data_IF_712981606539
#
_entry.id   IF_712981606539
#
_cell.length_a   1.000
_cell.length_b   1.000
_cell.length_c   1.000
_cell.angle_alpha   90.00
_cell.angle_beta   90.00
_cell.angle_gamma   90.00
#
_symmetry.space_group_name_H-M   'P 1'
#
loop_
_entity.id
_entity.type
_entity.pdbx_description
1 polymer ?
#
# COMPACT_ATOMS: atom_id res chain seq x y z
N UNK A 1 -17.83 -29.29 -16.08
CA UNK A 1 -18.26 -29.48 -14.20
C UNK A 1 -17.22 -28.30 -13.74
N UNK A 2 -16.94 -27.27 -13.45
CA UNK A 2 -16.66 -26.13 -13.24
C UNK A 2 -16.28 -26.89 -11.40
N UNK A 3 -15.31 -26.78 -10.95
CA UNK A 3 -15.02 -27.19 -9.62
C UNK A 3 -15.94 -25.70 -8.38
N UNK A 4 -16.59 -25.77 -7.95
CA UNK A 4 -17.80 -24.37 -7.38
C UNK A 4 -16.52 -23.77 -6.21
N UNK A 5 -15.27 -23.14 -6.74
CA UNK A 5 -14.19 -22.43 -6.30
C UNK A 5 -14.61 -21.38 -5.15
N UNK A 6 -14.92 -21.60 -3.68
CA UNK A 6 -15.68 -21.10 -2.66
C UNK A 6 -14.57 -19.71 -2.53
N UNK A 7 -15.41 -19.05 -2.10
CA UNK A 7 -14.46 -17.59 -1.77
C UNK A 7 -13.93 -17.59 -0.42
N UNK A 8 -12.29 -17.77 -0.34
CA UNK A 8 -11.49 -17.65 0.95
C UNK A 8 -11.84 -16.54 1.74
N UNK A 9 -12.55 -16.78 2.85
CA UNK A 9 -12.60 -15.23 3.73
C UNK A 9 -11.60 -15.59 4.97
N UNK A 10 -10.96 -14.55 5.39
CA UNK A 10 -10.12 -14.41 6.47
C UNK A 10 -10.00 -13.18 7.71
N UNK A 11 -9.95 -13.46 8.81
CA UNK A 11 -9.82 -12.62 9.57
C UNK A 11 -8.85 -12.26 10.90
N UNK A 12 -8.33 -11.27 11.17
CA UNK A 12 -7.40 -10.95 12.16
C UNK A 12 -8.34 -10.16 13.16
N UNK A 13 -8.48 -10.71 14.36
CA UNK A 13 -8.94 -9.80 15.67
C UNK A 13 -8.24 -9.41 16.63
N UNK A 14 -8.90 -7.88 16.34
CA UNK A 14 -8.70 -6.86 17.42
C UNK A 14 -8.81 -7.33 19.20
N UNK A 15 -7.91 -7.38 19.93
CA UNK A 15 -7.74 -8.04 21.21
C UNK A 15 -8.13 -6.40 21.88
N UNK A 16 -8.53 -6.81 22.95
CA UNK A 16 -8.82 -5.35 24.27
C UNK A 16 -7.37 -4.72 24.68
N UNK A 17 -7.63 -3.82 24.83
CA UNK A 17 -6.36 -3.06 24.97
C UNK A 17 -6.15 -3.89 27.07
N UNK A 18 -6.81 -4.05 27.82
CA UNK A 18 -6.27 -4.75 28.61
C UNK A 18 -5.56 -5.70 28.86
N UNK A 19 -5.96 -6.83 27.55
CA UNK A 19 -4.75 -7.79 27.07
C UNK A 19 -3.73 -7.58 26.71
N UNK A 20 -2.58 -8.40 27.07
CA UNK A 20 -1.13 -8.12 26.32
C UNK A 20 -0.95 -8.30 24.93
N UNK A 21 -1.37 -8.89 23.96
CA UNK A 21 -1.91 -8.83 22.58
C UNK A 21 -2.64 -7.66 22.03
N UNK A 22 -3.51 -7.43 23.05
CA UNK A 22 -3.85 -5.63 22.08
C UNK A 22 -2.86 -4.55 22.49
N UNK A 23 -1.87 -4.55 23.80
CA UNK A 23 -1.30 -3.69 23.93
C UNK A 23 0.10 -3.61 22.38
N UNK A 24 0.65 -5.16 22.08
CA UNK A 24 1.04 -5.32 20.95
C UNK A 24 0.92 -4.49 20.00
N UNK A 25 -0.85 -4.93 19.57
CA UNK A 25 -1.25 -4.91 18.35
C UNK A 25 -1.24 -3.03 18.19
N UNK A 26 -1.12 -2.24 19.33
CA UNK A 26 -1.19 -0.79 19.17
C UNK A 26 -0.12 -0.52 19.19
N UNK A 27 1.32 -0.94 19.82
CA UNK A 27 2.46 -0.68 19.26
C UNK A 27 3.08 -1.18 17.55
N UNK A 28 2.65 -1.90 17.47
CA UNK A 28 2.77 -2.78 16.03
C UNK A 28 2.10 -1.55 14.99
N UNK A 29 0.87 -1.22 15.53
CA UNK A 29 0.12 -0.36 14.52
C UNK A 29 0.91 1.26 14.13
N UNK A 30 1.07 1.69 15.39
CA UNK A 30 2.00 2.87 15.48
C UNK A 30 3.45 2.94 14.82
N UNK A 31 3.93 1.46 14.98
CA UNK A 31 5.26 1.27 14.31
C UNK A 31 5.28 1.60 12.85
N UNK A 32 4.11 0.82 12.66
CA UNK A 32 3.75 0.55 11.17
C UNK A 32 3.23 1.74 10.24
N UNK A 33 2.34 2.76 11.24
CA UNK A 33 1.67 3.95 10.30
C UNK A 33 2.87 4.80 10.82
N UNK A 34 4.27 4.95 11.64
CA UNK A 34 5.09 5.95 12.09
C UNK A 34 6.53 6.01 11.33
N UNK A 35 6.25 5.20 9.79
CA UNK A 35 7.80 5.18 9.50
C UNK A 35 8.17 6.32 8.62
N UNK A 36 7.56 7.01 8.54
CA UNK A 36 7.84 8.42 7.40
C UNK A 36 8.86 9.48 8.68
N UNK A 37 8.36 9.05 10.38
CA UNK A 37 8.86 9.49 11.06
C UNK A 37 10.43 8.94 11.66
N UNK A 38 10.91 7.90 11.31
CA UNK A 38 11.87 6.98 11.52
C UNK A 38 12.93 7.50 12.01
N UNK A 39 13.02 8.58 11.04
CA UNK A 39 14.39 9.40 10.88
C UNK A 39 14.32 10.79 11.87
N UNK A 40 13.75 10.88 12.59
CA UNK A 40 13.73 11.84 13.64
C UNK A 40 14.13 11.14 14.80
N UNK A 41 13.34 10.21 15.02
CA UNK A 41 13.67 9.24 16.48
C UNK A 41 15.05 8.69 15.74
N UNK A 42 15.78 8.57 15.09
CA UNK A 42 17.31 8.04 14.70
C UNK A 42 17.96 9.31 15.41
N UNK A 43 17.35 10.68 14.18
CA UNK A 43 18.25 12.15 14.90
C UNK A 43 18.33 12.26 16.46
N UNK A 44 17.29 12.11 17.11
CA UNK A 44 16.98 12.16 18.21
C UNK A 44 18.07 11.72 19.17
N UNK A 45 18.21 9.85 18.58
CA UNK A 45 19.04 9.21 19.20
C UNK A 45 20.56 9.41 19.14
N UNK A 46 20.89 9.84 18.39
CA UNK A 46 22.30 10.40 17.57
C UNK A 46 22.36 11.83 18.76
N UNK A 47 21.18 12.69 18.80
CA UNK A 47 21.61 13.93 19.36
C UNK A 47 21.80 13.77 21.03
N UNK A 48 20.85 12.78 21.41
CA UNK A 48 20.89 12.31 22.74
C UNK A 48 22.68 11.50 23.16
N UNK A 49 22.99 10.56 22.32
CA UNK A 49 24.55 10.18 21.97
C UNK A 49 26.00 11.14 22.18
N UNK A 50 25.63 12.31 21.79
CA UNK A 50 26.34 13.59 21.83
C UNK A 50 25.88 14.53 23.00
N UNK A 51 24.94 14.18 23.71
CA UNK A 51 24.62 15.06 24.77
C UNK A 51 25.28 14.44 25.87
N UNK A 52 25.04 12.50 26.13
CA UNK A 52 25.90 11.75 26.78
C UNK A 52 27.26 11.75 26.60
N UNK A 53 27.96 12.48 25.64
CA UNK A 53 29.57 12.49 25.36
C UNK A 53 29.86 11.34 24.94
N UNK A 54 29.14 10.16 24.57
CA UNK A 54 29.04 8.92 23.93
C UNK A 54 29.49 8.74 22.80
N UNK A 55 29.12 9.96 21.96
CA UNK A 55 29.63 10.19 20.52
C UNK A 55 30.18 11.53 20.50
N UNK A 56 31.10 12.02 19.24
CA UNK A 56 31.67 13.42 19.22
C UNK A 56 30.51 14.15 18.50
N UNK A 57 30.32 15.56 18.47
CA UNK A 57 29.35 15.77 17.27
C UNK A 57 30.08 15.69 16.40
N UNK A 58 31.11 15.51 15.62
CA UNK A 58 31.90 15.71 14.78
C UNK A 58 31.68 13.94 13.77
N UNK A 59 31.86 13.19 14.89
CA UNK A 59 31.88 11.74 14.05
C UNK A 59 29.76 11.94 13.75
N UNK A 60 29.09 12.07 14.68
CA UNK A 60 27.44 12.46 14.35
C UNK A 60 27.58 13.11 13.30
N UNK A 61 28.28 14.05 13.00
CA UNK A 61 27.65 14.56 11.69
C UNK A 61 28.01 13.98 10.04
N UNK A 62 29.72 13.26 10.36
CA UNK A 62 30.07 12.18 9.65
C UNK A 62 29.12 11.27 9.43
N UNK A 63 28.96 10.83 10.29
CA UNK A 63 27.29 9.90 9.82
C UNK A 63 26.26 9.87 9.17
N UNK A 64 25.72 10.91 9.82
CA UNK A 64 24.45 11.52 8.87
C UNK A 64 24.49 11.95 7.91
N UNK A 65 26.11 12.94 7.31
CA UNK A 65 26.26 12.62 5.82
C UNK A 65 26.72 11.59 5.37
N UNK A 66 27.43 10.65 5.54
CA UNK A 66 27.29 9.00 5.22
C UNK A 66 26.36 8.52 4.75
N UNK A 67 25.24 8.72 5.91
CA UNK A 67 24.01 7.85 5.35
C UNK A 67 23.48 8.58 4.37
N UNK A 68 23.52 10.17 4.05
CA UNK A 68 22.50 11.08 3.16
C UNK A 68 23.12 10.64 2.19
N UNK A 69 24.63 11.21 2.28
CA UNK A 69 25.37 10.03 0.80
C UNK A 69 25.16 8.99 0.38
N UNK A 70 25.03 7.90 0.82
CA UNK A 70 24.45 6.43 0.76
C UNK A 70 23.29 6.40 0.13
N UNK A 71 22.06 7.38 0.60
CA UNK A 71 20.77 7.50 -0.01
C UNK A 71 21.17 8.14 -1.30
N UNK A 72 21.91 8.74 -1.88
CA UNK A 72 22.12 9.41 -2.89
C UNK A 72 22.68 8.35 -4.06
N UNK A 73 24.07 7.84 -3.54
CA UNK A 73 24.69 7.01 -4.19
C UNK A 73 24.10 5.39 -4.43
N UNK A 74 23.66 5.06 -3.50
CA UNK A 74 23.05 3.27 -3.42
C UNK A 74 21.42 3.21 -3.95
N UNK A 75 21.40 2.38 -4.92
CA UNK A 75 20.34 2.94 -5.26
C UNK A 75 19.42 1.63 -5.39
N UNK A 76 19.22 0.12 -4.67
CA UNK A 76 18.53 -0.76 -4.41
C UNK A 76 17.25 -1.08 -5.01
N UNK A 77 16.62 0.36 -5.33
CA UNK A 77 15.43 0.09 -5.62
C UNK A 77 15.45 -0.10 -7.22
N UNK A 78 16.26 0.18 -7.74
CA UNK A 78 16.39 0.16 -9.56
C UNK A 78 16.58 -1.44 -9.66
N UNK A 79 16.78 -2.59 -8.55
CA UNK A 79 17.85 -3.65 -9.18
C UNK A 79 16.88 -4.54 -8.28
N UNK A 80 17.14 -5.27 -7.31
CA UNK A 80 16.57 -6.52 -6.59
C UNK A 80 15.59 -5.98 -5.04
N UNK A 81 15.99 -5.20 -4.94
CA UNK A 81 15.86 -4.14 -4.06
C UNK A 81 16.05 -4.99 -2.68
N UNK A 82 15.33 -4.58 -1.39
CA UNK A 82 16.08 -5.70 -0.07
C UNK A 82 14.48 -6.79 0.76
N UNK A 83 13.76 -7.60 -0.54
CA UNK A 83 13.32 -8.27 -0.06
C UNK A 83 13.17 -9.41 0.62
N UNK A 84 12.91 -8.36 2.34
CA UNK A 84 13.10 -9.01 3.73
C UNK A 84 11.92 -10.12 3.52
N UNK A 85 11.71 -11.26 3.43
CA UNK A 85 10.75 -11.75 4.00
C UNK A 85 9.85 -11.66 5.35
N UNK A 86 11.21 -11.91 6.29
CA UNK A 86 10.70 -11.55 7.71
C UNK A 86 10.29 -10.30 7.90
N UNK A 87 10.50 -9.56 6.88
CA UNK A 87 9.99 -7.83 7.45
C UNK A 87 8.20 -8.01 7.34
N UNK A 88 7.66 -8.16 5.41
CA UNK A 88 6.60 -8.17 5.46
C UNK A 88 5.32 -9.22 6.11
N UNK A 89 5.98 -10.35 5.80
CA UNK A 89 5.09 -11.73 5.96
C UNK A 89 5.25 -12.32 7.98
N UNK A 90 6.33 -11.41 8.58
CA UNK A 90 6.18 -11.79 10.18
C UNK A 90 5.03 -11.80 10.83
N UNK A 91 4.87 -12.37 11.90
CA UNK A 91 3.67 -11.75 12.90
C UNK A 91 3.40 -10.88 12.93
N UNK A 92 4.27 -9.60 12.95
CA UNK A 92 4.29 -8.07 13.25
C UNK A 92 2.96 -7.83 12.43
N UNK A 93 2.98 -8.02 10.93
CA UNK A 93 2.16 -7.75 10.31
C UNK A 93 0.50 -8.20 11.00
N UNK A 94 0.58 -9.54 11.39
CA UNK A 94 -0.19 -10.15 11.63
C UNK A 94 -1.08 -9.43 13.29
N UNK A 95 -0.22 -8.95 14.16
CA UNK A 95 -0.71 -8.18 14.61
C UNK A 95 -1.03 -6.34 13.93
N UNK A 96 -0.55 -5.99 13.29
CA UNK A 96 -1.37 -4.78 12.61
C UNK A 96 -2.23 -5.12 12.18
N UNK A 97 -3.09 -6.25 11.51
CA UNK A 97 -3.88 -6.43 10.91
C UNK A 97 -4.89 -6.83 11.65
N UNK A 98 -4.71 -7.28 13.14
CA UNK A 98 -5.54 -7.74 14.26
C UNK A 98 -5.41 -6.16 14.44
N UNK A 99 -5.09 -5.03 14.62
CA UNK A 99 -5.45 -3.77 15.26
C UNK A 99 -6.51 -3.25 14.78
N UNK A 100 -6.51 -3.11 13.41
CA UNK A 100 -7.48 -3.17 12.16
C UNK A 100 -8.80 -4.02 12.61
N UNK A 101 -8.80 -4.81 13.06
CA UNK A 101 -10.13 -6.15 12.89
C UNK A 101 -9.94 -6.36 11.43
N UNK A 102 -9.04 -6.76 10.84
CA UNK A 102 -8.58 -6.81 9.02
C UNK A 102 -9.13 -7.87 8.70
N UNK A 103 -9.83 -7.94 7.74
CA UNK A 103 -10.45 -8.88 6.77
C UNK A 103 -10.39 -8.88 5.11
N UNK A 104 -9.58 -10.16 4.87
CA UNK A 104 -8.97 -10.36 3.62
C UNK A 104 -9.83 -11.56 2.72
N UNK A 105 -10.25 -11.13 1.62
CA UNK A 105 -11.21 -11.93 1.36
C UNK A 105 -10.22 -12.29 -0.39
N UNK A 106 -10.74 -13.55 -0.29
CA UNK A 106 -9.81 -14.23 -2.63
C UNK A 106 -11.28 -14.52 -3.23
N UNK A 107 -11.58 -13.94 -3.94
CA UNK A 107 -12.70 -14.18 -4.86
C UNK A 107 -12.01 -15.84 -6.01
N UNK A 108 -12.50 -16.65 -5.81
CA UNK A 108 -11.86 -17.76 -7.03
C UNK A 108 -11.38 -18.60 -6.53
N UNK A 109 -10.68 -19.64 -6.99
CA UNK A 109 -9.96 -20.57 -6.72
C UNK A 109 -8.15 -20.17 -6.48
N UNK A 110 -7.72 -20.59 -5.14
CA UNK A 110 -6.10 -20.44 -5.01
C UNK A 110 -5.11 -20.21 -6.60
N UNK A 111 -4.70 -19.02 -6.77
CA UNK A 111 -3.53 -19.38 -7.63
C UNK A 111 -2.12 -19.62 -7.93
N UNK A 112 -1.40 -19.87 -8.96
CA UNK A 112 -0.52 -21.04 -9.33
C UNK A 112 0.35 -20.48 -8.48
N UNK A 113 1.62 -21.00 -7.74
CA UNK A 113 2.27 -20.46 -6.87
C UNK A 113 3.68 -20.11 -7.95
N UNK A 114 2.99 -20.73 -9.20
CA UNK A 114 4.32 -20.85 -10.34
C UNK A 114 3.90 -19.32 -11.30
N UNK A 115 2.86 -19.04 -11.46
CA UNK A 115 1.87 -18.15 -12.46
C UNK A 115 2.97 -16.46 -11.86
N UNK A 116 2.37 -16.05 -13.10
CA UNK A 116 2.97 -14.67 -12.83
C UNK A 116 1.80 -13.18 -12.85
N UNK A 117 1.57 -12.77 -11.92
CA UNK A 117 0.55 -12.31 -11.66
C UNK A 117 0.92 -10.08 -11.34
N UNK A 118 0.05 -9.44 -12.06
CA UNK A 118 0.10 -7.75 -11.90
C UNK A 118 -1.00 -7.87 -10.33
N UNK A 119 -0.88 -7.75 -9.57
CA UNK A 119 -2.19 -7.26 -8.21
C UNK A 119 -1.87 -6.22 -8.67
N UNK A 120 -3.40 -5.15 -8.55
CA UNK A 120 -3.54 -4.02 -8.60
C UNK A 120 -4.28 -3.63 -7.64
N UNK A 121 -4.06 -2.42 -6.69
CA UNK A 121 -5.02 -2.49 -5.77
C UNK A 121 -5.22 -0.93 -5.79
N UNK A 122 -6.44 -0.48 -5.51
CA UNK A 122 -7.64 0.57 -5.65
C UNK A 122 -8.27 0.80 -4.04
N UNK A 123 -8.67 1.83 -3.20
CA UNK A 123 -7.40 2.71 -3.33
C UNK A 123 -6.59 2.83 -3.00
N UNK A 124 -5.25 3.88 -3.23
CA UNK A 124 -4.56 3.83 -2.60
C UNK A 124 -4.43 4.28 -0.83
N UNK A 125 -5.32 5.34 -0.80
CA UNK A 125 -5.91 5.70 0.30
C UNK A 125 -4.22 6.77 1.10
N UNK A 126 -4.68 6.51 2.56
CA UNK A 126 -4.19 7.39 3.23
C UNK A 126 -2.86 7.34 3.79
N UNK A 127 -2.89 6.14 4.37
CA UNK A 127 -1.36 5.49 4.66
C UNK A 127 -0.89 3.56 4.15
N UNK A 128 0.01 3.62 3.93
CA UNK A 128 0.67 2.87 3.59
C UNK A 128 0.25 1.20 4.41
N UNK A 129 -0.87 1.51 5.10
CA UNK A 129 -1.33 0.12 5.87
C UNK A 129 -1.66 -0.95 5.10
N UNK A 130 -2.23 -0.43 3.68
CA UNK A 130 -2.69 -1.19 2.60
C UNK A 130 -1.82 -2.27 2.27
N UNK A 131 -0.18 -1.86 2.60
CA UNK A 131 0.84 -3.04 1.84
C UNK A 131 0.70 -4.04 3.00
N UNK A 132 0.40 -4.33 4.81
CA UNK A 132 0.15 -5.26 5.14
C UNK A 132 -0.66 -6.20 4.70
N UNK A 133 -2.07 -6.70 3.70
CA UNK A 133 -2.72 -6.58 3.37
C UNK A 133 -2.07 -7.84 2.12
N UNK A 134 -0.74 -7.00 1.58
CA UNK A 134 -0.09 -8.10 1.20
C UNK A 134 0.91 -8.71 1.52
N UNK A 135 0.75 -9.02 3.22
CA UNK A 135 2.11 -9.31 4.17
C UNK A 135 1.55 -10.14 5.07
N UNK A 136 2.31 -10.79 6.10
CA UNK A 136 1.31 -11.44 6.96
C UNK A 136 0.95 -12.62 7.21
N UNK A 137 0.18 -13.54 7.30
CA UNK A 137 -0.55 -14.79 7.54
C UNK A 137 -1.37 -15.09 6.62
N UNK A 138 -2.12 -13.74 6.63
CA UNK A 138 -3.65 -13.72 6.08
C UNK A 138 -3.19 -13.60 4.23
N UNK A 139 -1.77 -13.51 4.02
CA UNK A 139 -1.71 -13.34 2.56
C UNK A 139 -1.13 -14.80 2.10
N UNK A 140 -0.21 -15.60 3.30
CA UNK A 140 0.67 -16.49 3.03
C UNK A 140 -1.02 -17.70 2.71
N UNK A 141 -1.91 -17.37 3.48
CA UNK A 141 -3.35 -18.38 3.59
C UNK A 141 -3.99 -18.42 1.85
N UNK A 142 -4.03 -17.00 1.77
CA UNK A 142 -4.40 -16.93 0.40
C UNK A 142 -4.06 -17.37 -0.98
N UNK A 143 -2.96 -16.61 -0.82
CA UNK A 143 -1.68 -17.12 -2.17
C UNK A 143 -0.33 -17.88 -1.69
N UNK A 144 0.02 -18.41 -0.66
CA UNK A 144 0.88 -19.30 -0.37
C UNK A 144 2.03 -18.49 -0.59
N UNK A 145 3.07 -18.90 -1.40
CA UNK A 145 4.58 -17.91 -1.41
C UNK A 145 4.78 -17.37 -2.62
N UNK A 146 3.32 -16.50 -2.99
CA UNK A 146 3.45 -15.89 -4.08
C UNK A 146 4.10 -14.65 -3.34
N UNK A 147 4.97 -13.98 -3.45
CA UNK A 147 5.43 -12.74 -3.33
C UNK A 147 5.71 -11.27 -4.10
N UNK A 148 5.02 -10.93 -4.08
CA UNK A 148 5.03 -9.76 -5.33
C UNK A 148 5.80 -8.44 -4.83
N UNK A 149 6.20 -8.06 -5.70
CA UNK A 149 7.12 -6.93 -5.82
C UNK A 149 6.52 -5.42 -6.02
N UNK A 150 6.74 -4.09 -4.85
CA UNK A 150 5.34 -3.91 -4.93
C UNK A 150 6.35 -2.20 -5.50
N UNK A 151 5.15 -1.63 -6.32
CA UNK A 151 6.17 -0.82 -7.20
C UNK A 151 5.63 0.49 -6.44
N UNK A 152 6.68 1.13 -5.96
CA UNK A 152 6.66 2.87 -5.24
C UNK A 152 7.23 3.93 -6.64
N UNK A 153 6.69 4.92 -5.63
CA UNK A 153 7.15 6.18 -6.50
C UNK A 153 8.69 6.62 -6.12
N UNK A 154 9.36 6.56 -6.83
CA UNK A 154 10.43 6.77 -6.91
C UNK A 154 11.71 7.73 -5.68
N UNK A 155 10.35 8.96 -5.43
CA UNK A 155 10.47 9.78 -4.36
C UNK A 155 10.84 9.46 -3.03
N UNK A 156 10.00 8.46 -3.13
CA UNK A 156 10.03 7.76 -1.40
C UNK A 156 11.09 6.77 -1.15
N UNK A 157 12.44 6.94 -1.73
CA UNK A 157 13.36 6.16 -2.09
C UNK A 157 14.50 6.78 -1.71
N UNK A 158 13.92 8.47 -1.67
CA UNK A 158 15.31 9.64 -0.84
C UNK A 158 14.65 10.06 0.72
N UNK A 159 13.57 9.77 0.86
CA UNK A 159 13.09 9.86 2.31
C UNK A 159 13.74 8.86 3.31
N UNK A 160 14.40 9.12 4.54
CA UNK A 160 15.04 8.42 5.22
C UNK A 160 13.51 8.11 6.13
N UNK A 161 14.21 6.64 6.32
CA UNK A 161 13.01 5.69 6.71
C UNK A 161 12.31 5.37 5.86
N UNK A 162 11.40 5.84 5.24
CA UNK A 162 10.83 5.35 4.02
C UNK A 162 11.25 4.32 3.30
N UNK A 163 12.56 4.67 2.73
CA UNK A 163 13.42 4.38 1.89
C UNK A 163 13.51 2.56 2.72
N UNK A 164 14.09 2.61 3.93
CA UNK A 164 14.39 1.40 4.20
C UNK A 164 13.04 0.67 4.40
N UNK A 165 12.29 0.98 5.16
CA UNK A 165 10.91 0.45 5.04
C UNK A 165 9.98 0.33 3.60
N UNK A 166 10.31 0.92 3.00
CA UNK A 166 9.93 0.30 1.39
C UNK A 166 10.53 -0.76 1.01
N UNK A 167 12.14 -0.52 0.95
CA UNK A 167 12.92 -1.72 0.00
C UNK A 167 13.52 -2.85 0.99
N UNK A 168 12.88 -3.14 2.38
CA UNK A 168 12.16 -3.78 3.34
C UNK A 168 11.43 -4.50 3.25
N UNK A 169 10.21 -4.64 2.63
CA UNK A 169 9.34 -4.87 2.21
C UNK A 169 8.94 -5.06 0.92
N UNK A 170 10.15 -5.12 0.28
CA UNK A 170 10.15 -5.46 -1.30
C UNK A 170 9.77 -4.78 -2.34
N UNK A 171 9.77 -3.67 -1.74
CA UNK A 171 9.56 -2.72 -2.83
C UNK A 171 10.82 -2.10 -3.62
N UNK A 172 10.35 -2.04 -5.24
CA UNK A 172 11.00 -1.51 -6.15
C UNK A 172 10.43 0.44 -6.62
N UNK A 173 11.24 0.86 -7.41
CA UNK A 173 10.95 1.98 -8.04
C UNK A 173 9.99 1.60 -9.33
N UNK A 174 8.58 2.32 -9.21
CA UNK A 174 7.55 1.80 -10.09
C UNK A 174 7.68 2.07 -11.44
N UNK A 175 8.91 2.62 -11.78
CA UNK A 175 9.12 3.17 -13.58
C UNK A 175 9.18 1.76 -14.21
N UNK A 176 8.72 1.34 -15.18
CA UNK A 176 8.76 0.38 -16.50
C UNK A 176 9.74 -0.27 -16.64
N UNK A 177 11.13 0.04 -16.71
CA UNK A 177 12.25 -0.59 -16.98
C UNK A 177 12.59 -1.52 -15.50
N UNK A 178 12.33 -0.97 -14.56
CA UNK A 178 12.31 -1.62 -13.01
C UNK A 178 11.87 -2.71 -13.39
N UNK A 179 10.30 -2.42 -13.22
CA UNK A 179 9.31 -3.31 -12.86
C UNK A 179 9.20 -4.56 -14.06
N UNK A 180 9.71 -4.27 -15.23
CA UNK A 180 10.16 -5.19 -16.44
C UNK A 180 11.32 -6.26 -16.42
N UNK A 181 12.38 -5.69 -15.55
CA UNK A 181 13.29 -6.31 -14.91
C UNK A 181 12.94 -7.53 -13.79
N UNK A 182 12.08 -7.14 -12.86
CA UNK A 182 11.52 -8.16 -12.07
C UNK A 182 10.60 -9.21 -12.57
N UNK A 183 9.97 -8.98 -13.54
CA UNK A 183 8.43 -9.54 -14.42
C UNK A 183 9.83 -10.43 -15.27
N UNK A 184 10.79 -10.31 -15.69
CA UNK A 184 11.93 -10.85 -16.56
C UNK A 184 12.42 -11.99 -15.57
N UNK A 185 12.50 -11.78 -14.17
CA UNK A 185 13.07 -12.76 -13.05
C UNK A 185 11.93 -13.48 -13.02
N UNK A 186 11.11 -13.26 -13.60
CA UNK A 186 9.48 -14.40 -13.02
C UNK A 186 9.26 -13.85 -11.58
N UNK A 187 9.47 -13.13 -11.05
CA UNK A 187 8.77 -12.06 -10.38
C UNK A 187 6.98 -11.59 -10.72
N UNK A 188 6.22 -11.76 -9.94
CA UNK A 188 4.89 -11.30 -9.57
C UNK A 188 5.09 -9.36 -9.10
N UNK A 189 3.99 -8.61 -9.71
CA UNK A 189 4.44 -7.08 -8.99
C UNK A 189 2.94 -6.69 -8.77
N UNK A 190 3.50 -5.50 -7.75
CA UNK A 190 1.90 -4.84 -7.22
C UNK A 190 2.33 -3.77 -7.41
N UNK A 191 0.94 -3.02 -7.91
CA UNK A 191 0.54 -1.56 -7.85
C UNK A 191 -0.32 -1.15 -7.54
N UNK A 192 -0.29 0.17 -7.07
CA UNK A 192 -1.71 1.18 -7.01
C UNK A 192 -1.52 2.09 -8.13
N UNK A 193 -3.17 2.20 -9.09
CA UNK A 193 -2.73 2.36 -10.51
C UNK A 193 -2.96 4.20 -9.73
N UNK A 194 -4.24 4.52 -9.12
CA UNK A 194 -4.51 5.87 -9.17
C UNK A 194 -3.08 6.69 -8.22
N UNK A 195 -2.12 5.86 -7.68
CA UNK A 195 -1.15 6.93 -6.55
C UNK A 195 -1.18 7.67 -5.54
N UNK A 196 -0.33 8.71 -5.84
CA UNK A 196 -0.63 10.07 -4.92
C UNK A 196 -1.35 11.13 -5.03
N UNK A 197 -2.41 10.66 -6.66
CA UNK A 197 -3.71 11.70 -6.41
C UNK A 197 -4.83 10.80 -5.83
N UNK A 198 -4.55 9.73 -6.12
CA UNK A 198 -6.19 9.24 -5.17
C UNK A 198 -5.71 9.04 -3.84
N UNK A 199 -4.54 9.37 -3.36
CA UNK A 199 -4.51 9.81 -2.17
C UNK A 199 -5.39 10.58 -1.37
N UNK A 200 -4.56 12.10 -2.95
CA UNK A 200 -5.25 13.40 -2.17
C UNK A 200 -6.76 13.30 -2.29
N UNK A 201 -7.54 13.15 -3.09
CA UNK A 201 -9.67 12.60 -2.95
C UNK A 201 -10.16 11.66 -1.99
N UNK A 202 -8.98 10.81 -1.49
CA UNK A 202 -9.71 10.23 -0.10
C UNK A 202 -10.54 11.38 0.77
N UNK A 203 -11.48 10.91 1.03
CA UNK A 203 -12.44 11.74 1.71
C UNK A 203 -13.38 10.85 2.50
N UNK A 204 -13.06 10.83 3.80
CA UNK A 204 -13.28 9.97 4.78
C UNK A 204 -15.41 10.28 4.86
N UNK A 205 -15.65 11.45 4.69
CA UNK A 205 -16.96 12.42 4.71
C UNK A 205 -18.22 12.03 3.79
N UNK A 206 -17.21 12.18 2.62
CA UNK A 206 -17.69 11.67 1.30
C UNK A 206 -18.31 10.32 1.27
N UNK A 207 -19.74 10.29 0.62
CA UNK A 207 -20.85 9.11 -0.10
C UNK A 207 -19.78 8.55 -0.94
N UNK A 208 -18.83 9.23 -1.94
CA UNK A 208 -18.42 8.92 -3.15
C UNK A 208 -16.85 8.36 -3.01
N UNK A 209 -16.78 7.25 -3.29
CA UNK A 209 -15.06 6.86 -3.32
C UNK A 209 -14.56 7.26 -4.87
N UNK A 210 -13.58 7.74 -4.48
CA UNK A 210 -12.82 8.51 -5.92
C UNK A 210 -11.95 7.39 -6.29
N UNK A 211 -11.72 6.67 -7.54
CA UNK A 211 -10.23 6.07 -7.92
C UNK A 211 -10.03 7.07 -9.62
N UNK A 212 -8.23 7.20 -9.15
CA UNK A 212 -7.45 7.85 -10.59
C UNK A 212 -7.86 6.39 -11.40
N UNK A 213 -8.42 6.23 -12.36
CA UNK A 213 -8.05 5.56 -13.40
C UNK A 213 -8.34 5.23 -14.71
N UNK A 214 -9.12 6.59 -14.71
CA UNK A 214 -9.47 7.27 -16.46
C UNK A 214 -7.82 7.80 -16.62
N UNK A 215 -7.72 7.22 -18.13
CA UNK A 215 -6.20 7.22 -18.56
C UNK A 215 -5.32 6.21 -17.82
N UNK A 216 -5.37 5.84 -16.95
CA UNK A 216 -3.77 4.91 -15.88
C UNK A 216 -4.04 3.41 -16.64
N UNK A 217 -3.76 3.71 -18.11
CA UNK A 217 -3.63 2.42 -18.65
C UNK A 217 -1.72 1.17 -18.86
N UNK A 218 -1.11 2.08 -17.99
CA UNK A 218 0.12 1.60 -17.97
C UNK A 218 0.67 0.35 -17.36
N UNK A 219 -0.02 0.00 -16.18
CA UNK A 219 -0.68 -1.38 -15.68
C UNK A 219 -1.11 -2.15 -16.26
N UNK A 220 -1.92 -2.43 -17.32
CA UNK A 220 -2.76 -3.05 -18.11
C UNK A 220 -1.63 -3.17 -19.03
N UNK A 221 -1.06 -2.15 -19.77
CA UNK A 221 -0.11 -2.01 -20.71
C UNK A 221 0.89 -3.26 -20.24
N UNK A 222 1.15 -3.26 -18.97
CA UNK A 222 2.31 -3.32 -18.67
C UNK A 222 2.13 -5.27 -18.37
N UNK A 223 0.99 -5.61 -17.92
CA UNK A 223 0.57 -6.99 -18.06
C UNK A 223 0.02 -7.81 -19.22
N UNK A 224 -0.29 -7.02 -20.31
CA UNK A 224 -0.45 -7.60 -21.70
C UNK A 224 0.75 -7.73 -22.34
N UNK A 225 1.95 -6.76 -22.09
CA UNK A 225 3.09 -7.17 -22.85
C UNK A 225 4.16 -8.53 -22.14
N UNK A 226 3.82 -8.55 -21.08
CA UNK A 226 4.21 -9.93 -20.33
C UNK A 226 3.37 -10.85 -20.14
N UNK A 227 2.07 -11.03 -20.89
CA UNK A 227 1.26 -11.65 -20.24
C UNK A 227 1.01 -12.18 -18.99
N UNK A 228 0.98 -11.12 -18.02
CA UNK A 228 0.75 -11.19 -16.84
C UNK A 228 -0.87 -11.35 -16.51
N UNK A 229 -1.26 -12.18 -15.75
CA UNK A 229 -2.38 -12.11 -15.23
C UNK A 229 -2.69 -11.52 -14.20
N UNK A 230 -3.84 -10.46 -14.54
CA UNK A 230 -4.16 -8.85 -13.50
C UNK A 230 -5.11 -9.39 -12.43
N UNK A 231 -4.86 -8.95 -11.51
CA UNK A 231 -5.48 -9.27 -10.25
C UNK A 231 -6.07 -8.04 -9.67
N UNK A 232 -7.71 -7.95 -9.70
CA UNK A 232 -7.94 -6.32 -9.32
C UNK A 232 -7.99 -7.07 -7.80
N UNK A 233 -8.17 -5.67 -7.17
CA UNK A 233 -8.11 -5.51 -5.92
C UNK A 233 -8.66 -4.27 -5.23
N UNK A 234 -9.51 -4.08 -4.13
CA UNK A 234 -10.62 -3.12 -3.42
C UNK A 234 -10.36 -2.87 -1.75
N UNK A 235 -9.62 -2.12 -1.63
CA UNK A 235 -9.48 -1.67 0.01
C UNK A 235 -10.46 -0.98 0.66
N UNK A 236 -11.22 -1.56 1.27
CA UNK A 236 -12.63 -1.20 2.28
C UNK A 236 -11.79 -0.22 3.71
N UNK A 237 -12.78 0.71 3.93
CA UNK A 237 -12.86 1.08 5.25
C UNK A 237 -11.33 2.17 5.50
N UNK A 238 -10.31 1.96 4.46
CA UNK A 238 -9.14 2.58 4.86
C UNK A 238 -9.27 4.31 4.66
N UNK A 239 -10.77 4.84 4.14
CA UNK A 239 -11.03 6.44 4.02
C UNK A 239 -11.37 6.83 5.33
N UNK A 240 -11.67 5.87 6.41
CA UNK A 240 -12.03 6.14 7.77
C UNK A 240 -10.74 6.41 8.71
N UNK A 241 -9.52 5.74 8.48
CA UNK A 241 -8.90 5.47 9.01
C UNK A 241 -8.02 6.39 10.21
N UNK A 242 -7.66 7.56 8.48
CA UNK A 242 -6.73 8.90 9.26
C UNK A 242 -7.04 9.89 8.41
N UNK A 243 -7.57 10.96 9.09
CA UNK A 243 -8.02 12.70 9.27
C UNK A 243 -6.61 12.93 8.31
N UNK A 244 -6.85 13.22 7.23
CA UNK A 244 -5.84 14.34 6.17
C UNK A 244 -6.02 15.73 6.88
N UNK A 245 -5.03 16.54 7.54
CA UNK A 245 -4.45 17.32 8.12
C UNK A 245 -3.45 18.33 7.05
N UNK A 246 -4.19 18.98 5.95
CA UNK A 246 -3.70 20.09 5.15
C UNK A 246 -2.46 20.72 6.18
N UNK A 247 -1.36 20.80 5.96
CA UNK A 247 0.00 21.48 6.42
C UNK A 247 -0.58 22.94 5.20
N UNK A 248 0.31 24.30 6.26
CA UNK A 248 0.02 25.69 5.31
C UNK A 248 0.55 25.75 4.21
N UNK A 249 -0.13 26.42 3.59
CA UNK A 249 -0.35 26.35 2.07
C UNK A 249 1.31 26.53 1.48
N UNK A 250 2.22 27.55 2.46
CA UNK A 250 3.32 27.95 1.50
C UNK A 250 4.13 27.01 1.80
N UNK A 251 4.46 25.56 3.46
CA UNK A 251 4.89 24.79 3.58
C UNK A 251 4.15 23.27 1.59
N UNK A 252 2.88 23.33 2.12
CA UNK A 252 2.28 22.53 0.71
C UNK A 252 3.23 22.71 -0.42
N UNK A 253 3.10 23.81 -0.69
CA UNK A 253 3.33 24.37 -2.32
C UNK A 253 4.89 24.15 -2.61
N UNK A 254 5.81 24.38 -1.66
CA UNK A 254 7.16 23.96 -0.82
C UNK A 254 7.45 22.39 -1.47
N UNK A 255 6.82 21.99 -0.75
CA UNK A 255 6.94 20.20 -0.62
C UNK A 255 6.88 19.92 -2.07
N UNK A 256 5.05 20.40 -1.80
CA UNK A 256 5.14 19.76 -3.56
C UNK A 256 6.17 20.37 -4.98
N UNK A 257 6.32 21.24 -4.98
CA UNK A 257 7.16 22.09 -5.98
C UNK A 257 8.53 20.96 -6.12
N UNK A 258 9.68 20.62 -4.63
CA UNK A 258 10.65 20.43 -4.73
C UNK A 258 10.73 19.09 -4.37
N UNK A 259 9.52 18.16 -4.05
CA UNK A 259 10.03 16.81 -3.63
C UNK A 259 8.73 16.19 -3.97
N UNK A 260 7.58 16.78 -4.38
CA UNK A 260 6.28 16.08 -4.93
C UNK A 260 5.09 15.45 -4.40
N UNK A 261 5.93 15.77 -2.87
CA UNK A 261 4.70 15.05 -1.89
C UNK A 261 3.85 15.96 -1.48
N UNK A 262 2.19 15.67 -1.17
CA UNK A 262 1.10 16.08 -1.04
C UNK A 262 1.39 17.20 0.25
N UNK A 263 2.30 16.94 1.29
CA UNK A 263 2.07 18.32 1.92
C UNK A 263 0.70 18.40 3.16
N UNK A 264 0.80 16.79 3.67
CA UNK A 264 -0.29 16.70 4.63
C UNK A 264 0.46 16.12 5.81
N UNK A 265 -0.39 15.95 7.02
CA UNK A 265 -0.12 15.42 7.98
C UNK A 265 -1.53 14.53 8.02
N UNK A 266 -1.16 13.46 9.35
CA UNK A 266 -2.35 12.19 9.53
C UNK A 266 -2.27 12.59 10.94
N UNK A 267 -4.08 12.64 10.95
CA UNK A 267 -4.02 12.32 12.51
C UNK A 267 -5.47 11.52 12.88
N UNK A 268 -4.86 10.24 13.14
CA UNK A 268 -5.18 8.68 14.05
C UNK A 268 -5.93 9.13 15.31
N UNK A 269 -6.36 8.02 15.86
CA UNK A 269 -6.58 7.81 17.36
C UNK A 269 -5.98 8.79 18.19
N UNK A 270 -6.32 9.46 18.88
CA UNK A 270 -5.79 10.58 19.88
C UNK A 270 -4.58 11.62 19.39
N UNK A 271 -4.92 11.51 17.90
CA UNK A 271 -4.29 12.37 17.41
C UNK A 271 -3.03 12.34 16.99
N UNK A 272 -2.92 10.82 16.58
CA UNK A 272 -0.88 10.32 16.78
C UNK A 272 -1.62 9.57 15.18
N UNK A 273 -0.41 8.82 14.56
CA UNK A 273 -0.29 8.38 13.92
C UNK A 273 -0.95 7.11 13.96
N UNK A 274 -1.20 6.34 15.18
CA UNK A 274 -2.43 5.29 15.43
C UNK A 274 -3.92 5.47 14.26
N UNK A 275 -4.33 4.52 13.92
CA UNK A 275 -5.54 4.46 12.66
C UNK A 275 -6.73 4.92 13.54
N UNK A 276 -7.32 5.12 13.43
CA UNK A 276 -8.60 4.94 14.20
C UNK A 276 -9.22 3.98 13.92
N UNK A 277 -10.29 3.42 14.75
CA UNK A 277 -10.64 2.02 14.69
C UNK A 277 -12.48 2.15 14.84
N UNK A 278 -13.26 3.60 14.99
CA UNK A 278 -14.74 3.76 15.00
C UNK A 278 -14.13 5.23 14.20
N UNK A 279 -15.51 5.79 13.56
CA UNK A 279 -15.63 6.65 13.13
C UNK A 279 -16.18 7.72 13.55
N UNK A 280 -16.66 9.18 13.80
CA UNK A 280 -16.89 10.12 14.51
C UNK A 280 -18.19 9.76 15.18
N UNK A 281 -19.64 9.14 14.59
CA UNK A 281 -20.99 8.43 15.28
C UNK A 281 -20.18 6.88 16.38
N UNK A 282 -19.12 6.62 16.00
CA UNK A 282 -18.65 5.41 17.30
C UNK A 282 -18.84 4.27 16.45
N UNK A 283 -19.74 4.56 15.08
CA UNK A 283 -19.83 3.02 14.11
C UNK A 283 -18.09 2.38 14.08
N UNK A 284 -18.19 0.68 14.20
CA UNK A 284 -16.69 0.66 14.29
C UNK A 284 -16.21 0.36 12.70
N UNK A 285 -14.58 0.94 12.74
CA UNK A 285 -14.26 1.01 11.04
C UNK A 285 -14.20 -0.72 10.80
N UNK A 286 -14.54 -1.48 9.73
CA UNK A 286 -14.41 -2.25 9.21
C UNK A 286 -13.18 -2.56 7.89
N UNK A 287 -11.95 -2.38 8.21
CA UNK A 287 -10.57 -2.30 7.26
C UNK A 287 -10.63 -3.67 6.51
N UNK A 288 -10.63 -3.77 5.74
CA UNK A 288 -10.32 -5.21 4.98
C UNK A 288 -9.66 -4.52 3.06
N UNK A 289 -9.59 -6.07 2.77
CA UNK A 289 -9.32 -6.24 0.90
C UNK A 289 -9.93 -7.31 0.45
N UNK A 290 -10.54 -6.88 -0.40
CA UNK A 290 -11.05 -8.26 -1.31
C UNK A 290 -10.12 -8.06 -2.67
N UNK A 291 -9.60 -9.06 -2.96
CA UNK A 291 -9.63 -9.63 -4.31
C UNK A 291 -10.03 -10.44 -5.04
N UNK A 292 -10.46 -9.86 -6.32
CA UNK A 292 -11.38 -10.50 -7.06
C UNK A 292 -10.28 -11.88 -8.13
N UNK A 293 -10.96 -12.50 -8.84
CA UNK A 293 -10.49 -13.48 -9.66
C UNK A 293 -9.15 -12.70 -10.97
N UNK A 294 -8.84 -13.40 -11.33
CA UNK A 294 -7.16 -13.07 -11.84
C UNK A 294 -8.20 -13.08 -13.50
N UNK A 295 -8.06 -12.03 -13.89
CA UNK A 295 -8.86 -11.87 -15.15
C UNK A 295 -7.17 -12.46 -16.15
N UNK A 296 -7.85 -13.16 -17.33
CA UNK A 296 -6.76 -13.76 -18.60
C UNK A 296 -6.66 -12.95 -19.30
N UNK A 297 -5.35 -12.37 -19.48
CA UNK A 297 -5.17 -11.53 -20.61
C UNK A 297 -4.09 -11.99 -21.44
N UNK A 298 -4.69 -11.89 -22.85
CA UNK A 298 -3.41 -12.42 -24.44
C UNK A 298 -2.09 -11.57 -24.22
N UNK A 299 -1.26 -12.68 -23.98
CA UNK A 299 0.27 -11.75 -24.23
C UNK A 299 -0.14 -11.12 -25.44
N UNK A 300 0.38 -9.89 -25.85
CA UNK A 300 0.52 -8.55 -26.88
C UNK A 300 1.65 -7.86 -27.09
N UNK A 301 2.99 -8.20 -27.13
CA UNK A 301 4.07 -7.21 -27.39
C UNK A 301 3.64 -6.14 -27.71
N UNK A 302 3.10 -5.62 -28.96
CA UNK A 302 2.63 -4.35 -29.30
C UNK A 302 2.07 -3.76 -28.49
N UNK A 303 0.91 -4.15 -27.78
CA UNK A 303 0.09 -3.52 -26.91
C UNK A 303 -1.06 -2.60 -27.64
N UNK A 304 -2.10 -3.28 -28.47
CA UNK A 304 -2.64 -3.11 -29.38
C UNK A 304 -3.58 -2.03 -28.42
N UNK A 305 -3.83 -0.64 -29.09
CA UNK A 305 -4.20 -0.07 -28.14
C UNK A 305 -5.76 -0.02 -27.96
N UNK A 306 -6.75 -0.78 -28.92
CA UNK A 306 -8.20 -0.89 -28.90
C UNK A 306 -8.10 -2.03 -27.27
N UNK A 307 -7.31 -2.94 -27.69
CA UNK A 307 -7.18 -4.17 -26.50
C UNK A 307 -6.68 -3.54 -25.55
N UNK A 308 -5.90 -3.02 -25.50
CA UNK A 308 -5.54 -2.71 -23.63
C UNK A 308 -6.87 -1.53 -23.70
N UNK A 309 -7.63 -0.59 -23.70
CA UNK A 309 -8.41 -0.01 -23.69
C UNK A 309 -9.44 -0.94 -23.37
N UNK A 310 -9.79 -2.17 -24.12
CA UNK A 310 -10.76 -3.42 -23.66
C UNK A 310 -10.56 -3.92 -22.37
N UNK A 311 -9.43 -4.05 -21.73
CA UNK A 311 -8.83 -4.80 -20.89
C UNK A 311 -8.58 -3.62 -19.60
N UNK A 312 -8.39 -2.57 -19.85
CA UNK A 312 -8.64 -1.61 -18.76
C UNK A 312 -9.96 -1.42 -17.95
N UNK A 313 -11.12 -1.26 -19.53
CA UNK A 313 -12.87 -1.21 -19.28
C UNK A 313 -12.93 -2.43 -18.24
N UNK A 314 -12.37 -3.74 -19.02
CA UNK A 314 -12.79 -4.59 -17.54
C UNK A 314 -12.36 -4.80 -16.40
N UNK A 315 -11.24 -4.33 -15.97
CA UNK A 315 -10.99 -4.40 -14.76
C UNK A 315 -11.33 -3.17 -14.00
N UNK A 316 -11.78 -1.78 -14.60
CA UNK A 316 -12.44 -0.69 -14.29
C UNK A 316 -14.05 -1.46 -13.69
N UNK A 317 -14.69 -2.14 -14.66
CA UNK A 317 -15.20 -2.83 -14.27
C UNK A 317 -16.02 -3.98 -13.37
N UNK A 318 -14.60 -4.75 -13.41
CA UNK A 318 -14.22 -5.52 -11.72
C UNK A 318 -13.99 -5.05 -10.82
N UNK A 319 -13.44 -4.03 -10.45
CA UNK A 319 -13.09 -2.91 -9.39
C UNK A 319 -14.56 -2.89 -8.95
N UNK A 320 -15.45 -2.22 -9.63
CA UNK A 320 -16.92 -1.80 -9.10
C UNK A 320 -17.45 -3.11 -8.72
N UNK A 321 -17.49 -3.66 -9.13
CA UNK A 321 -18.29 -5.08 -8.82
C UNK A 321 -18.15 -5.68 -7.46
N UNK A 322 -16.61 -5.47 -7.68
CA UNK A 322 -15.81 -5.88 -5.94
C UNK A 322 -16.99 -4.89 -4.64
N UNK A 323 -16.27 -3.26 -5.35
CA UNK A 323 -16.98 -2.80 -4.12
C UNK A 323 -19.01 -2.99 -4.15
N UNK A 324 -19.48 -3.02 -5.33
CA UNK A 324 -20.81 -2.65 -5.35
C UNK A 324 -21.70 -4.00 -4.32
N UNK A 325 -20.39 -5.28 -4.60
CA UNK A 325 -20.94 -6.65 -3.77
C UNK A 325 -20.17 -7.05 -2.63
N UNK A 326 -19.45 -6.00 -1.79
CA UNK A 326 -19.16 -5.83 -0.37
C UNK A 326 -18.81 -4.49 0.28
N UNK A 327 -19.15 -3.73 -0.43
CA UNK A 327 -19.40 -2.10 0.13
C UNK A 327 -20.59 -2.19 1.85
N UNK A 328 -21.29 -2.75 1.66
CA UNK A 328 -22.53 -3.05 2.54
C UNK A 328 -21.20 -3.91 4.14
N UNK A 329 -21.12 -4.96 3.80
CA UNK A 329 -19.94 -6.11 4.73
C UNK A 329 -19.06 -5.55 5.30
N UNK A 330 -18.55 -3.93 4.49
CA UNK A 330 -17.65 -3.08 5.46
C UNK A 330 -17.89 -1.58 5.86
N UNK A 331 -19.22 -1.40 5.77
CA UNK A 331 -19.73 -1.02 6.65
C UNK A 331 -20.08 0.72 5.42
N UNK A 332 -19.92 0.45 4.25
CA UNK A 332 -20.56 1.47 3.49
C UNK A 332 -21.96 1.49 3.26
N UNK A 333 -23.15 2.40 3.17
CA UNK A 333 -24.47 3.02 2.85
C UNK A 333 -24.66 1.60 1.48
N UNK A 334 -25.68 1.59 1.23
CA UNK A 334 -26.27 1.47 -0.37
C UNK A 334 -26.50 2.53 -1.34
N UNK A 335 -26.15 3.78 -0.62
CA UNK A 335 -26.11 5.12 -1.76
C UNK A 335 -24.69 5.25 -1.95
N UNK A 336 -23.90 5.01 -1.20
CA UNK A 336 -22.27 4.71 -1.36
C UNK A 336 -21.39 4.22 -2.75
N UNK A 337 -21.16 5.33 -3.67
CA UNK A 337 -20.52 5.25 -4.66
C UNK A 337 -19.03 5.16 -5.01
N UNK A 338 -19.13 4.16 -6.18
CA UNK A 338 -17.27 4.58 -6.60
C UNK A 338 -17.45 5.33 -8.15
N UNK A 339 -16.69 6.41 -8.39
CA UNK A 339 -16.41 6.97 -9.23
C UNK A 339 -14.90 6.81 -9.85
N UNK A 340 -14.65 6.86 -11.18
CA UNK A 340 -13.62 6.50 -11.83
C UNK A 340 -13.06 8.22 -12.69
N UNK A 341 -11.89 8.59 -12.12
CA UNK A 341 -11.69 9.82 -12.51
C UNK A 341 -10.29 10.01 -13.19
N UNK A 342 -10.02 11.59 -13.96
CA UNK A 342 -9.08 11.62 -14.68
C UNK A 342 -7.74 11.66 -13.12
N UNK A 343 -6.79 12.33 -13.85
CA UNK A 343 -5.31 12.51 -12.50
C UNK A 343 -5.21 13.88 -12.76
N UNK A 344 -6.31 14.94 -13.57
CA UNK A 344 -6.50 16.54 -13.65
C UNK A 344 -7.75 17.12 -13.58
N UNK A 345 -8.56 15.66 -12.82
CA UNK A 345 -9.42 16.18 -12.35
C UNK A 345 -9.71 16.32 -10.58
#
# INVERSE_FOLDING_TARGET
MAADAKNLVLHRRRRPIWHPVGVLQIIAALWFSSYFCFWLVALLAVWSLVQLGALSASSAAVLVLAYLGQIVVYRPQNSTGWPFAWFLYSGVVDLVLGYYNATCIREGPPLDPQGRYLFAMSPHGIFGVCRAFSGGSLWRQMYGDIRPRWGSFGGAFFIPGVREFSLCSGCLDASRPVLERAIARGESVMLIPGGTRELMLTDGHSTTTKLVLLGRKGFVKLAIRHGLQLVPGFCFGEKWVHDIVLLPASLRAFLHRRFKLAGCALAGRWWSFVGKVAQADGTPISLGYVWGAPMSIRHDPDCDDQYVQQVHEQYMAAVLDLFERHKQRFGYSAEEQLDFVAAED
#
